data_IF_978269908483
#
_entry.id   IF_978269908483
#
_cell.length_a   1.000
_cell.length_b   1.000
_cell.length_c   1.000
_cell.angle_alpha   90.00
_cell.angle_beta   90.00
_cell.angle_gamma   90.00
#
_symmetry.space_group_name_H-M   'P 1'
#
loop_
_entity.id
_entity.type
_entity.pdbx_description
1 polymer ?
#
# COMPACT_ATOMS: atom_id res chain seq x y z
N UNK A 1 -3.78 19.30 -31.53
CA UNK A 1 -4.45 18.46 -30.75
C UNK A 1 -6.17 18.81 -30.11
N UNK A 2 -7.25 18.45 -31.10
CA UNK A 2 -8.99 18.76 -30.33
C UNK A 2 -8.53 18.43 -28.82
N UNK A 3 -9.01 19.45 -28.11
CA UNK A 3 -9.17 19.54 -26.62
C UNK A 3 -10.54 19.81 -26.59
N UNK A 4 -11.10 18.73 -25.35
CA UNK A 4 -12.87 18.64 -25.11
C UNK A 4 -12.54 19.52 -23.93
N UNK A 5 -13.80 20.77 -23.74
CA UNK A 5 -14.08 21.45 -22.70
C UNK A 5 -15.13 19.91 -22.04
N UNK A 6 -14.77 20.17 -20.50
CA UNK A 6 -15.50 19.71 -19.16
C UNK A 6 -15.66 20.46 -18.15
N UNK A 7 -16.99 20.31 -17.48
CA UNK A 7 -17.38 20.63 -16.28
C UNK A 7 -16.63 19.85 -15.47
N UNK A 8 -16.07 20.06 -14.20
CA UNK A 8 -15.82 18.78 -13.08
C UNK A 8 -17.03 18.70 -12.09
N UNK A 9 -17.87 17.03 -11.81
CA UNK A 9 -18.73 17.13 -10.78
C UNK A 9 -17.58 16.80 -9.42
N UNK A 10 -16.22 16.51 -9.20
CA UNK A 10 -15.56 16.37 -8.09
C UNK A 10 -14.53 16.76 -8.47
N UNK A 11 -13.31 16.68 -7.44
CA UNK A 11 -11.65 17.16 -7.42
C UNK A 11 -11.55 15.75 -8.13
N UNK A 12 -10.76 16.42 -9.12
CA UNK A 12 -9.64 15.62 -9.67
C UNK A 12 -8.36 16.10 -9.15
N UNK A 13 -7.29 15.43 -8.73
CA UNK A 13 -5.97 15.50 -8.27
C UNK A 13 -5.30 15.95 -10.30
N UNK A 14 -4.54 17.53 -10.15
CA UNK A 14 -4.33 18.03 -11.23
C UNK A 14 -4.71 18.30 -11.97
N UNK A 15 -6.17 18.32 -11.72
CA UNK A 15 -7.29 19.34 -12.99
C UNK A 15 -7.47 20.24 -11.91
N UNK A 16 -8.39 20.97 -11.08
CA UNK A 16 -9.05 21.22 -10.54
C UNK A 16 -10.40 20.95 -9.61
N UNK A 17 -10.50 21.57 -8.67
CA UNK A 17 -12.04 21.87 -8.12
C UNK A 17 -13.54 21.31 -8.69
N UNK A 18 -14.25 21.05 -7.92
CA UNK A 18 -15.82 20.82 -8.64
C UNK A 18 -16.32 22.09 -9.03
N UNK A 19 -16.75 22.40 -10.36
CA UNK A 19 -17.27 23.25 -10.78
C UNK A 19 -16.46 24.00 -12.10
N UNK A 20 -15.41 23.57 -11.90
CA UNK A 20 -14.43 24.11 -12.71
C UNK A 20 -14.30 23.47 -14.51
N UNK A 21 -14.44 24.67 -15.34
CA UNK A 21 -14.29 24.78 -16.60
C UNK A 21 -12.97 24.23 -16.85
N UNK A 22 -12.61 22.76 -17.13
CA UNK A 22 -11.35 22.24 -17.53
C UNK A 22 -11.67 21.71 -19.44
N UNK A 23 -10.00 22.20 -19.94
CA UNK A 23 -9.82 21.84 -20.93
C UNK A 23 -9.00 20.62 -21.47
N UNK A 24 -9.27 19.11 -21.70
CA UNK A 24 -8.46 17.83 -21.40
C UNK A 24 -8.39 16.99 -22.87
N UNK A 25 -7.10 16.74 -22.58
CA UNK A 25 -7.50 15.75 -24.44
C UNK A 25 -8.34 14.77 -24.44
N UNK A 26 -8.95 14.40 -25.77
CA UNK A 26 -9.98 14.03 -26.05
C UNK A 26 -10.63 12.39 -25.61
N UNK A 27 -9.40 11.61 -25.31
CA UNK A 27 -8.97 10.24 -24.61
C UNK A 27 -9.09 10.58 -23.46
N UNK A 28 -8.37 11.09 -22.67
CA UNK A 28 -8.75 11.31 -21.10
C UNK A 28 -10.22 11.61 -20.73
N UNK A 29 -10.87 12.51 -21.11
CA UNK A 29 -12.53 12.84 -21.27
C UNK A 29 -12.95 11.14 -21.64
N UNK A 30 -13.03 10.74 -22.06
CA UNK A 30 -13.49 9.31 -22.80
C UNK A 30 -13.45 8.10 -22.11
N UNK A 31 -11.78 7.76 -21.47
CA UNK A 31 -11.81 6.76 -20.54
C UNK A 31 -11.56 6.78 -19.79
N UNK A 32 -11.13 7.97 -19.10
CA UNK A 32 -11.29 7.87 -17.76
C UNK A 32 -12.42 9.06 -17.03
N UNK A 33 -12.42 10.67 -17.24
CA UNK A 33 -13.78 11.55 -16.48
C UNK A 33 -14.84 11.02 -16.92
N UNK A 34 -15.34 10.60 -17.74
CA UNK A 34 -17.28 10.37 -18.23
C UNK A 34 -17.43 9.37 -18.18
N UNK A 35 -16.34 8.11 -18.02
CA UNK A 35 -17.11 7.11 -17.83
C UNK A 35 -17.03 6.84 -16.18
N UNK A 36 -16.10 7.36 -15.59
CA UNK A 36 -16.61 7.54 -13.69
C UNK A 36 -17.19 8.78 -13.29
N UNK A 37 -18.14 9.54 -13.94
CA UNK A 37 -18.82 10.49 -13.70
C UNK A 37 -17.91 11.73 -13.20
N UNK A 38 -17.04 11.35 -13.43
CA UNK A 38 -16.11 12.90 -12.71
C UNK A 38 -16.15 13.82 -13.39
N UNK A 39 -16.75 14.15 -14.56
CA UNK A 39 -17.15 15.22 -15.28
C UNK A 39 -18.55 15.16 -16.44
N UNK A 40 -18.45 16.69 -16.81
CA UNK A 40 -19.76 16.47 -17.12
C UNK A 40 -19.11 17.10 -18.80
N UNK A 41 -19.44 16.97 -20.25
CA UNK A 41 -19.29 17.68 -21.14
C UNK A 41 -20.12 19.32 -21.06
N UNK A 42 -19.48 20.43 -21.30
CA UNK A 42 -19.31 21.61 -21.53
C UNK A 42 -20.24 22.16 -22.09
N UNK A 43 -21.61 21.86 -22.61
CA UNK A 43 -22.54 22.01 -23.18
C UNK A 43 -23.36 23.32 -22.61
N UNK A 44 -24.33 23.92 -22.86
CA UNK A 44 -25.52 25.36 -22.48
C UNK A 44 -25.81 24.19 -21.32
N UNK A 45 -26.75 23.02 -21.86
CA UNK A 45 -27.58 22.67 -21.57
C UNK A 45 -26.72 21.74 -20.15
N UNK A 46 -25.82 21.20 -20.01
CA UNK A 46 -24.96 20.41 -18.82
C UNK A 46 -24.23 21.74 -17.59
N UNK A 47 -24.01 23.12 -18.05
CA UNK A 47 -24.22 23.99 -17.44
C UNK A 47 -25.37 24.80 -16.49
N UNK A 48 -26.56 24.48 -17.08
CA UNK A 48 -27.89 25.04 -16.49
C UNK A 48 -28.12 23.70 -15.47
N UNK A 49 -27.76 22.61 -16.24
CA UNK A 49 -28.25 21.45 -15.00
C UNK A 49 -27.17 21.37 -13.69
N UNK A 50 -25.80 21.42 -14.32
CA UNK A 50 -24.81 21.93 -12.64
C UNK A 50 -24.82 22.73 -12.26
N UNK A 51 -25.54 23.91 -12.98
CA UNK A 51 -26.08 25.15 -11.29
C UNK A 51 -26.92 24.87 -10.84
N UNK A 52 -28.22 24.10 -11.41
CA UNK A 52 -29.15 23.57 -10.45
C UNK A 52 -29.37 22.29 -9.33
N UNK A 53 -28.01 21.50 -9.36
CA UNK A 53 -27.67 20.43 -8.89
C UNK A 53 -26.47 20.70 -8.11
N UNK A 54 -25.66 22.24 -8.10
CA UNK A 54 -24.18 22.75 -7.44
C UNK A 54 -24.56 22.32 -5.85
N UNK A 55 -25.57 22.87 -5.20
CA UNK A 55 -25.79 22.91 -3.79
C UNK A 55 -25.84 21.29 -3.57
N UNK A 56 -26.78 20.65 -3.94
CA UNK A 56 -27.03 19.30 -3.73
C UNK A 56 -25.29 18.40 -3.80
N UNK A 57 -24.96 18.82 -4.86
CA UNK A 57 -23.21 18.03 -5.16
C UNK A 57 -22.59 18.74 -4.04
N UNK A 58 -22.96 19.75 -3.35
CA UNK A 58 -21.43 20.64 -2.77
C UNK A 58 -22.14 19.88 -1.16
N UNK A 59 -22.87 19.74 -0.50
CA UNK A 59 -23.48 19.12 0.13
C UNK A 59 -23.38 17.34 0.43
N UNK A 60 -23.81 17.07 -0.71
CA UNK A 60 -22.98 15.42 -0.63
C UNK A 60 -21.71 15.24 -0.48
N UNK A 61 -20.46 16.12 -1.10
CA UNK A 61 -19.12 16.15 -0.91
C UNK A 61 -18.90 16.22 0.36
N UNK A 62 -19.44 17.56 0.94
CA UNK A 62 -18.98 17.18 2.05
C UNK A 62 -19.33 16.21 3.24
N UNK A 63 -20.72 15.88 3.02
CA UNK A 63 -20.48 14.51 4.08
C UNK A 63 -19.94 13.58 3.68
N UNK A 64 -19.09 13.30 2.32
CA UNK A 64 -18.61 12.20 1.75
C UNK A 64 -17.23 12.73 2.87
N UNK A 65 -16.79 13.84 2.72
CA UNK A 65 -15.55 14.26 3.04
C UNK A 65 -15.69 13.74 4.67
N UNK A 66 -16.39 14.38 5.03
CA UNK A 66 -16.71 13.82 6.80
C UNK A 66 -16.73 12.83 7.29
N UNK A 67 -17.19 11.78 6.08
CA UNK A 67 -17.18 9.83 6.47
C UNK A 67 -15.70 9.38 6.28
N UNK A 68 -15.41 10.30 5.09
CA UNK A 68 -13.39 9.93 5.08
C UNK A 68 -13.15 10.21 5.98
N UNK A 69 -13.01 11.15 6.40
CA UNK A 69 -12.37 12.29 7.74
C UNK A 69 -12.20 11.35 8.56
N UNK A 70 -13.15 11.21 9.43
CA UNK A 70 -13.61 9.83 10.52
C UNK A 70 -13.07 8.26 10.09
N UNK A 71 -13.02 8.40 8.80
CA UNK A 71 -12.44 6.52 8.68
C UNK A 71 -11.76 7.17 8.47
N UNK A 72 -10.21 8.21 8.14
CA UNK A 72 -9.40 8.44 8.34
C UNK A 72 -8.36 8.47 9.32
N UNK A 73 -9.03 8.84 10.18
CA UNK A 73 -8.53 9.02 12.02
C UNK A 73 -8.55 7.89 12.54
N UNK A 74 -9.49 6.52 12.13
CA UNK A 74 -9.66 5.34 12.67
C UNK A 74 -8.14 4.62 11.89
N UNK A 75 -7.91 5.19 10.72
CA UNK A 75 -7.39 4.24 9.90
C UNK A 75 -5.39 4.63 10.00
N UNK A 76 -5.36 5.87 10.40
CA UNK A 76 -3.58 6.74 10.58
C UNK A 76 -2.79 5.62 11.00
N UNK A 77 -3.10 5.19 12.41
CA UNK A 77 -2.32 3.63 13.22
C UNK A 77 -2.15 2.57 12.72
N UNK A 78 -2.99 2.19 11.84
CA UNK A 78 -3.04 0.86 11.15
C UNK A 78 -1.79 0.38 10.43
N UNK A 79 -1.38 -0.79 10.50
CA UNK A 79 0.09 -1.44 10.31
C UNK A 79 -0.73 -2.44 9.53
N UNK A 80 -0.46 -3.07 8.13
CA UNK A 80 -1.15 -4.13 7.52
C UNK A 80 -0.01 -5.21 7.21
N UNK A 81 0.05 -6.45 7.80
CA UNK A 81 1.28 -7.23 7.91
C UNK A 81 0.83 -8.64 6.40
N UNK A 82 2.01 -8.69 5.40
CA UNK A 82 1.79 -8.98 4.61
C UNK A 82 2.93 -9.86 4.68
N UNK A 83 2.52 -11.63 4.67
CA UNK A 83 3.57 -12.34 4.45
C UNK A 83 3.97 -13.06 3.13
N UNK A 84 5.17 -13.09 2.91
CA UNK A 84 5.39 -13.40 1.35
C UNK A 84 6.81 -14.12 1.47
N UNK A 85 7.13 -15.39 0.24
CA UNK A 85 8.64 -15.65 0.48
C UNK A 85 9.96 -14.47 -0.39
N UNK A 86 10.44 -14.56 0.10
CA UNK A 86 11.74 -14.27 -0.16
C UNK A 86 13.09 -14.57 -0.21
N UNK A 87 13.73 -14.30 -1.41
CA UNK A 87 15.52 -14.96 -0.91
C UNK A 87 16.02 -14.34 -0.05
N UNK A 88 17.60 -14.64 0.34
CA UNK A 88 18.52 -14.07 1.25
C UNK A 88 18.83 -12.68 1.18
N UNK A 89 18.69 -12.11 -0.09
CA UNK A 89 19.46 -10.73 -0.06
C UNK A 89 17.77 -10.19 -0.03
N UNK A 90 16.67 -10.59 0.62
CA UNK A 90 15.47 -9.31 1.29
C UNK A 90 14.55 -9.17 -0.48
N UNK A 91 14.89 -9.70 -1.19
CA UNK A 91 14.22 -9.82 -2.31
C UNK A 91 13.16 -11.02 -2.61
N UNK A 92 11.58 -10.47 -2.65
CA UNK A 92 10.82 -11.18 -2.89
C UNK A 92 10.91 -11.81 -4.29
N UNK A 93 9.88 -13.37 -4.28
CA UNK A 93 10.28 -14.19 -5.22
C UNK A 93 8.66 -13.31 -6.50
N UNK A 94 8.41 -12.40 -5.78
CA UNK A 94 6.88 -12.02 -6.41
C UNK A 94 6.81 -10.57 -6.19
N UNK A 95 5.78 -10.00 -6.68
CA UNK A 95 5.51 -8.55 -6.25
C UNK A 95 4.16 -8.36 -5.27
N UNK A 96 4.41 -7.48 -3.87
CA UNK A 96 3.28 -6.72 -3.38
C UNK A 96 2.30 -5.73 -4.09
N UNK A 97 1.34 -6.19 -4.94
CA UNK A 97 0.29 -5.38 -5.38
C UNK A 97 -0.87 -4.78 -5.01
N UNK A 98 -1.52 -3.52 -5.43
CA UNK A 98 -2.69 -3.12 -4.75
C UNK A 98 -3.85 -3.82 -4.26
N UNK A 99 -3.68 -5.51 -4.82
CA UNK A 99 -4.72 -6.30 -5.05
C UNK A 99 -4.38 -7.04 -3.29
N UNK A 100 -2.85 -7.28 -3.13
CA UNK A 100 -2.57 -7.54 -2.03
C UNK A 100 -3.18 -7.17 -0.71
N UNK A 101 -2.41 -5.51 -1.05
CA UNK A 101 -2.41 -4.41 0.47
C UNK A 101 -4.25 -4.60 0.76
N UNK A 102 -4.91 -4.48 -0.19
CA UNK A 102 -6.72 -4.57 -0.09
C UNK A 102 -7.25 -5.75 0.42
N UNK A 103 -6.42 -6.85 0.18
CA UNK A 103 -7.08 -8.12 0.88
C UNK A 103 -6.32 -8.16 2.40
N UNK A 104 -5.20 -7.91 2.50
CA UNK A 104 -4.73 -7.75 3.74
C UNK A 104 -5.58 -6.95 5.08
N UNK A 105 -5.53 -5.15 4.44
CA UNK A 105 -6.31 -4.63 4.75
C UNK A 105 -7.91 -5.52 4.68
N UNK A 106 -8.56 -5.63 4.15
CA UNK A 106 -9.59 -6.13 4.58
C UNK A 106 -9.94 -7.71 5.57
N UNK A 107 -8.56 -8.31 5.64
CA UNK A 107 -8.60 -9.04 6.72
C UNK A 107 -8.21 -8.37 8.31
N UNK A 108 -7.85 -7.14 8.25
CA UNK A 108 -7.44 -6.49 9.11
C UNK A 108 -8.59 -5.72 9.67
N UNK A 109 -9.86 -5.93 9.09
CA UNK A 109 -11.11 -4.97 9.35
C UNK A 109 -11.74 -3.86 8.50
N UNK A 110 -10.80 -3.65 7.71
CA UNK A 110 -10.76 -2.39 6.82
C UNK A 110 -11.97 -3.07 5.38
N UNK A 111 -12.66 -2.79 5.16
CA UNK A 111 -12.75 -2.64 3.90
C UNK A 111 -13.00 -1.54 2.93
N UNK A 112 -11.43 -2.17 1.87
CA UNK A 112 -10.97 -0.75 1.43
C UNK A 112 -10.87 -1.75 0.10
N UNK A 113 -11.43 -1.16 -1.55
CA UNK A 113 -10.97 -1.60 -2.63
C UNK A 113 -9.72 -1.33 -3.04
N UNK A 114 -9.31 -2.13 -3.84
CA UNK A 114 -7.90 -2.14 -4.60
C UNK A 114 -7.96 -0.73 -5.71
N UNK A 115 -8.55 0.52 -5.69
CA UNK A 115 -8.62 1.13 -6.85
C UNK A 115 -8.62 2.40 -5.35
N UNK A 116 -8.61 2.12 -4.49
CA UNK A 116 -8.29 3.17 -3.54
C UNK A 116 -7.13 3.31 -2.85
N UNK A 117 -6.13 1.90 -3.58
CA UNK A 117 -4.73 2.25 -2.84
C UNK A 117 -3.73 2.58 -3.96
N UNK A 118 -3.19 3.51 -3.63
CA UNK A 118 -2.10 4.11 -4.45
C UNK A 118 -0.69 3.62 -4.53
N UNK A 119 0.01 2.76 -5.43
CA UNK A 119 1.44 2.65 -4.85
C UNK A 119 2.10 2.82 -5.81
N UNK A 120 3.11 4.07 -5.89
CA UNK A 120 3.86 4.36 -7.04
C UNK A 120 4.44 3.09 -7.95
N UNK A 121 5.06 1.97 -7.36
CA UNK A 121 5.87 1.01 -7.79
C UNK A 121 5.86 -0.17 -6.74
N UNK A 122 5.64 -1.16 -7.70
CA UNK A 122 4.87 -2.82 -7.00
C UNK A 122 6.22 -3.06 -6.01
N UNK A 123 5.92 -3.65 -4.88
CA UNK A 123 7.12 -3.81 -3.68
C UNK A 123 7.64 -5.23 -4.23
N UNK A 124 8.73 -4.98 -3.54
CA UNK A 124 10.03 -5.97 -4.42
C UNK A 124 11.37 -6.67 -3.24
N UNK A 125 11.07 -5.85 -2.22
CA UNK A 125 11.96 -5.89 -1.27
C UNK A 125 10.92 -5.93 0.51
N UNK A 126 11.81 -6.86 1.09
CA UNK A 126 11.45 -6.85 2.68
C UNK A 126 11.27 -5.47 3.12
N UNK A 127 10.48 -5.23 4.54
CA UNK A 127 10.61 -4.50 4.89
C UNK A 127 9.14 -3.50 5.63
N UNK A 128 9.13 -2.16 5.76
CA UNK A 128 8.31 -1.05 6.00
C UNK A 128 8.27 -0.36 4.76
N UNK A 129 6.98 -0.13 3.90
CA UNK A 129 6.39 0.42 2.71
C UNK A 129 5.27 1.31 3.38
N UNK A 130 5.32 2.31 3.25
CA UNK A 130 4.26 3.17 3.05
C UNK A 130 3.33 3.22 1.75
N UNK A 131 2.52 2.80 1.78
CA UNK A 131 1.49 3.21 0.72
C UNK A 131 0.34 4.22 0.88
N UNK A 132 0.00 4.99 -0.08
CA UNK A 132 -1.03 6.12 -0.25
C UNK A 132 -2.70 5.68 -0.33
N UNK A 133 -3.38 5.68 0.73
CA UNK A 133 -4.45 5.42 0.51
C UNK A 133 -5.78 6.18 0.39
N UNK A 134 -6.65 6.20 -0.58
CA UNK A 134 -7.38 7.37 -1.22
C UNK A 134 -8.70 6.70 -0.39
N UNK A 135 -9.13 7.86 0.45
CA UNK A 135 -10.54 7.46 0.78
C UNK A 135 -11.48 8.03 0.31
N UNK A 136 -11.03 9.68 0.00
CA UNK A 136 -12.12 10.73 -0.82
C UNK A 136 -10.99 11.24 -1.79
N UNK A 137 -11.26 12.19 -2.79
CA UNK A 137 -10.18 13.08 -3.81
C UNK A 137 -9.53 14.09 -2.58
N UNK A 138 -10.26 14.49 -1.43
CA UNK A 138 -9.46 15.79 -0.52
C UNK A 138 -8.83 14.79 0.87
N UNK A 139 -8.99 13.80 0.57
CA UNK A 139 -8.48 12.77 2.16
C UNK A 139 -8.06 11.72 1.49
N UNK A 140 -6.57 11.53 1.73
CA UNK A 140 -5.57 10.28 2.03
C UNK A 140 -4.57 10.37 3.04
N UNK A 141 -4.38 9.17 3.37
CA UNK A 141 -3.57 8.63 4.46
C UNK A 141 -2.59 7.71 4.45
N UNK A 142 -1.15 7.79 4.66
CA UNK A 142 -0.14 6.54 4.90
C UNK A 142 -0.52 5.44 5.20
N UNK A 143 -0.87 4.22 4.67
CA UNK A 143 -0.87 3.04 5.09
C UNK A 143 0.24 2.35 5.74
N UNK A 144 1.18 2.03 6.53
CA UNK A 144 2.47 1.39 6.66
C UNK A 144 2.24 -0.12 6.45
N UNK A 145 2.71 -0.68 5.03
CA UNK A 145 2.94 -1.53 5.08
C UNK A 145 3.81 -2.63 5.39
N UNK A 146 3.96 -3.83 6.37
CA UNK A 146 4.98 -4.45 6.58
C UNK A 146 5.19 -5.89 5.70
N UNK A 147 6.15 -5.61 5.22
CA UNK A 147 6.56 -7.17 4.28
C UNK A 147 7.40 -8.16 4.75
N UNK A 148 7.16 -8.94 5.64
CA UNK A 148 8.20 -10.11 6.26
C UNK A 148 7.64 -11.78 5.62
N UNK A 149 8.76 -12.56 6.02
CA UNK A 149 8.71 -14.03 5.67
C UNK A 149 7.65 -14.75 6.54
N UNK A 150 7.77 -14.30 7.74
CA UNK A 150 7.31 -14.65 9.05
C UNK A 150 6.54 -13.78 9.63
N UNK A 151 5.24 -14.43 10.66
CA UNK A 151 4.65 -13.26 11.55
C UNK A 151 5.63 -12.48 12.60
N UNK A 152 6.80 -13.82 12.77
CA UNK A 152 7.52 -12.92 14.10
C UNK A 152 8.30 -12.24 13.62
N UNK A 153 8.69 -11.96 12.14
CA UNK A 153 9.72 -10.97 11.45
C UNK A 153 9.16 -10.27 11.44
N UNK A 154 7.66 -10.12 10.98
CA UNK A 154 6.96 -8.87 11.02
C UNK A 154 6.80 -7.91 12.22
N UNK A 155 6.77 -8.89 13.57
CA UNK A 155 6.87 -7.98 15.13
C UNK A 155 7.93 -7.63 15.33
N UNK A 156 9.09 -7.84 14.69
CA UNK A 156 10.23 -7.61 14.76
C UNK A 156 10.58 -6.29 14.32
N UNK A 157 10.11 -6.00 13.16
CA UNK A 157 9.91 -4.98 12.05
C UNK A 157 9.36 -4.01 12.67
N UNK A 158 7.99 -4.13 12.94
CA UNK A 158 7.23 -3.37 14.06
C UNK A 158 7.94 -2.61 15.15
N UNK A 159 8.68 -3.52 16.13
CA UNK A 159 9.62 -3.42 17.09
C UNK A 159 10.82 -2.21 16.56
N UNK A 160 11.47 -2.45 14.86
CA UNK A 160 12.02 -1.33 14.92
C UNK A 160 13.71 -2.07 14.78
N UNK A 161 13.49 -3.18 15.25
CA UNK A 161 14.71 -4.26 15.26
C UNK A 161 14.85 -4.57 13.41
N UNK A 162 16.23 -4.26 12.85
CA UNK A 162 16.88 -4.16 11.57
C UNK A 162 16.90 -5.74 11.72
N UNK A 163 16.13 -6.04 10.65
CA UNK A 163 16.46 -7.09 9.88
C UNK A 163 16.90 -6.96 8.61
N UNK A 164 18.39 -7.45 9.21
CA UNK A 164 19.94 -7.27 8.14
C UNK A 164 21.12 -7.95 8.85
N UNK A 165 21.78 -8.58 8.63
CA UNK A 165 22.75 -9.14 9.39
C UNK A 165 22.90 -10.30 10.59
N UNK A 166 21.91 -9.53 11.24
CA UNK A 166 22.57 -10.18 12.92
C UNK A 166 21.74 -11.79 12.75
N UNK A 167 20.63 -11.82 12.38
CA UNK A 167 20.06 -13.33 12.15
C UNK A 167 21.08 -14.73 11.51
N UNK A 168 21.47 -13.93 10.35
CA UNK A 168 22.33 -14.83 9.13
C UNK A 168 24.15 -14.98 9.97
N UNK A 169 24.40 -14.00 11.15
CA UNK A 169 25.90 -14.19 11.72
C UNK A 169 25.66 -15.09 13.28
N UNK A 170 23.96 -15.04 13.66
CA UNK A 170 23.52 -15.71 14.69
C UNK A 170 23.85 -17.34 14.12
N UNK A 171 22.84 -17.64 13.19
CA UNK A 171 22.68 -18.91 12.93
C UNK A 171 23.85 -19.93 11.78
N UNK A 172 24.92 -18.79 11.27
CA UNK A 172 26.11 -19.01 11.22
C UNK A 172 27.30 -19.93 12.04
N UNK A 173 27.15 -18.71 13.56
CA UNK A 173 27.80 -19.11 14.34
C UNK A 173 26.96 -20.14 15.30
N UNK A 174 25.90 -20.84 15.25
CA UNK A 174 25.46 -21.63 15.44
C UNK A 174 26.11 -23.05 15.22
N UNK A 175 25.85 -22.95 13.67
CA UNK A 175 25.98 -24.09 12.56
C UNK A 175 28.17 -24.34 13.00
N UNK A 176 28.38 -23.31 13.19
CA UNK A 176 30.15 -23.78 13.15
C UNK A 176 29.85 -24.64 14.88
N UNK A 177 29.59 -23.57 15.53
CA UNK A 177 29.88 -23.70 16.99
C UNK A 177 28.90 -25.18 17.24
N UNK A 178 27.74 -26.25 16.59
CA UNK A 178 27.48 -27.06 16.89
C UNK A 178 28.16 -28.22 16.16
N UNK A 179 29.27 -27.77 14.78
CA UNK A 179 30.22 -28.39 14.07
C UNK A 179 31.88 -28.49 15.00
N UNK A 180 31.83 -27.35 16.00
CA UNK A 180 32.91 -27.84 16.43
C UNK A 180 32.48 -28.38 17.75
N UNK A 181 31.27 -27.82 18.24
CA UNK A 181 31.37 -29.56 19.63
C UNK A 181 31.06 -30.77 19.27
N UNK A 182 30.81 -31.09 17.89
CA UNK A 182 30.62 -32.24 17.26
C UNK A 182 31.86 -32.78 16.84
N UNK A 183 32.88 -32.17 16.50
CA UNK A 183 34.35 -32.12 15.94
C UNK A 183 35.07 -32.69 17.37
N UNK A 184 34.64 -31.66 18.69
CA UNK A 184 35.60 -31.82 19.96
C UNK A 184 35.24 -32.70 20.22
N UNK A 185 33.68 -33.67 20.47
CA UNK A 185 33.15 -34.76 21.52
C UNK A 185 33.44 -35.54 20.18
N UNK A 186 33.66 -35.88 18.61
CA UNK A 186 34.77 -37.08 18.18
C UNK A 186 35.64 -37.52 18.40
N UNK A 187 36.80 -35.91 18.85
CA UNK A 187 38.07 -36.04 19.24
C UNK A 187 38.26 -36.72 20.78
N UNK A 188 37.54 -36.23 21.54
CA UNK A 188 37.38 -37.01 22.84
C UNK A 188 37.15 -38.46 22.48
N UNK A 189 36.05 -38.48 22.16
CA UNK A 189 35.92 -40.24 22.10
C UNK A 189 36.94 -40.95 21.19
N UNK A 190 37.78 -40.24 20.14
CA UNK A 190 39.24 -40.96 19.70
C UNK A 190 40.04 -40.97 20.67
N UNK A 191 40.23 -39.93 21.42
CA UNK A 191 41.44 -39.98 22.61
C UNK A 191 40.43 -41.28 23.48
N UNK A 192 39.90 -41.66 23.80
CA UNK A 192 39.08 -42.12 25.19
C UNK A 192 39.19 -43.61 25.01
N UNK A 193 39.44 -43.79 23.07
CA UNK A 193 39.65 -45.01 22.69
C UNK A 193 41.15 -45.71 22.25
N UNK A 194 41.71 -44.59 22.43
CA UNK A 194 43.76 -44.93 22.59
C UNK A 194 43.81 -45.29 23.81
N UNK A 195 43.53 -44.31 24.64
CA UNK A 195 43.88 -44.85 26.34
C UNK A 195 43.54 -45.72 26.84
N UNK A 196 42.28 -46.98 25.81
CA UNK A 196 42.11 -48.05 26.61
C UNK A 196 42.53 -49.54 25.86
#
# INVERSE_FOLDING_TARGET
MSQTALILLQRVEHLGQMGDLVHVKPGYARNFLLPQAKAMRATAANKKRFETERAQLEAQNLKKREEAERLAERMHELSVVIIRQAGDSGSLYGSVSTRDIAAAATEAGLTISRQQVVLAHPIKQLGLTEARIVLHPEVSIPLTVNVARSAEEAERQARGEAIGVQDEDENILGELQAENAAEEAAAEAAEASEEA
#
